data_IF_335705144783
#
_entry.id   IF_335705144783
#
_cell.length_a   1.000
_cell.length_b   1.000
_cell.length_c   1.000
_cell.angle_alpha   90.00
_cell.angle_beta   90.00
_cell.angle_gamma   90.00
#
_symmetry.space_group_name_H-M   'P 1'
#
loop_
_entity.id
_entity.type
_entity.pdbx_description
1 polymer ?
#
# COMPACT_ATOMS: atom_id res chain seq x y z
N UNK A 1 -13.87 15.08 24.38
CA UNK A 1 -14.30 13.83 23.34
C UNK A 1 -13.80 12.13 23.30
N UNK A 2 -13.70 12.04 24.34
CA UNK A 2 -12.90 10.48 23.99
C UNK A 2 -13.75 9.38 25.36
N UNK A 3 -14.85 9.80 26.17
CA UNK A 3 -15.74 9.56 26.81
C UNK A 3 -16.34 8.68 26.63
N UNK A 4 -16.35 8.42 25.05
CA UNK A 4 -17.46 7.22 24.56
C UNK A 4 -16.85 6.84 23.12
N UNK A 5 -15.53 6.48 23.03
CA UNK A 5 -14.69 6.16 22.56
C UNK A 5 -14.55 4.22 22.80
N UNK A 6 -14.34 3.97 21.95
CA UNK A 6 -14.06 2.47 22.78
C UNK A 6 -12.90 2.11 22.82
N UNK A 7 -12.52 0.92 23.82
CA UNK A 7 -11.00 0.51 24.51
C UNK A 7 -10.38 0.48 22.98
N UNK A 8 -9.02 0.85 23.21
CA UNK A 8 -8.07 0.78 22.18
C UNK A 8 -7.99 -0.82 21.78
N UNK A 9 -7.30 -1.60 23.03
CA UNK A 9 -7.32 -3.10 22.71
C UNK A 9 -8.55 -3.77 22.33
N UNK A 10 -9.60 -3.27 22.19
CA UNK A 10 -10.97 -3.92 21.83
C UNK A 10 -11.16 -3.65 20.60
N UNK A 11 -10.73 -2.80 19.82
CA UNK A 11 -10.61 -1.80 18.43
C UNK A 11 -9.58 -2.60 17.74
N UNK A 12 -8.22 -3.07 18.29
CA UNK A 12 -7.14 -3.76 17.70
C UNK A 12 -7.76 -5.77 17.87
N UNK A 13 -8.58 -5.68 18.35
CA UNK A 13 -9.15 -7.13 18.73
C UNK A 13 -9.72 -7.31 17.43
N UNK A 14 -10.86 -6.69 17.16
CA UNK A 14 -11.85 -6.55 16.29
C UNK A 14 -11.23 -6.24 14.52
N UNK A 15 -10.31 -5.13 14.14
CA UNK A 15 -9.48 -5.58 13.45
C UNK A 15 -8.43 -6.40 13.53
N UNK A 16 -8.02 -6.89 14.20
CA UNK A 16 -7.37 -8.00 13.39
C UNK A 16 -8.68 -9.11 12.92
N UNK A 17 -9.44 -9.32 13.72
CA UNK A 17 -10.47 -10.16 13.12
C UNK A 17 -10.75 -9.95 11.88
N UNK A 18 -10.73 -8.24 11.00
CA UNK A 18 -11.71 -8.08 10.11
C UNK A 18 -10.64 -8.31 9.19
N UNK A 19 -8.99 -8.37 9.56
CA UNK A 19 -7.75 -8.17 8.32
C UNK A 19 -7.14 -9.66 8.45
N UNK A 20 -7.56 -10.64 9.39
CA UNK A 20 -7.28 -12.32 9.37
C UNK A 20 -5.74 -12.17 8.84
N UNK A 21 -5.71 -12.94 7.92
CA UNK A 21 -3.96 -13.32 7.14
C UNK A 21 -4.32 -11.97 6.01
N UNK A 22 -5.02 -11.51 5.82
CA UNK A 22 -4.56 -10.52 4.60
C UNK A 22 -3.26 -9.96 4.83
N UNK A 23 -2.94 -9.70 3.47
CA UNK A 23 -1.39 -8.24 3.27
C UNK A 23 -2.06 -7.16 3.26
N UNK A 24 -1.15 -6.28 3.80
CA UNK A 24 -1.67 -4.95 4.37
C UNK A 24 -0.98 -3.94 3.50
N UNK A 25 -1.69 -2.94 3.05
CA UNK A 25 -0.89 -1.78 2.32
C UNK A 25 -1.17 -0.29 3.36
N UNK A 26 -0.09 0.30 3.23
CA UNK A 26 -0.25 1.62 4.06
C UNK A 26 0.67 2.70 3.11
N UNK A 27 0.50 3.57 3.35
CA UNK A 27 1.16 5.07 3.08
C UNK A 27 2.31 5.20 3.78
N UNK A 28 3.66 5.18 3.67
CA UNK A 28 4.61 5.29 4.68
C UNK A 28 4.49 4.08 6.12
N UNK A 29 4.15 2.70 5.24
CA UNK A 29 3.92 1.97 5.96
C UNK A 29 5.23 1.60 7.10
N UNK A 30 6.25 1.54 7.06
CA UNK A 30 6.91 1.36 7.99
C UNK A 30 6.17 2.50 9.73
N UNK A 31 5.82 3.06 9.51
CA UNK A 31 4.76 3.92 10.79
C UNK A 31 3.66 2.88 11.14
N UNK A 32 2.80 2.51 10.03
CA UNK A 32 1.78 1.48 10.71
C UNK A 32 2.03 0.30 10.84
N UNK A 33 3.15 0.12 10.27
CA UNK A 33 3.62 -1.14 10.70
C UNK A 33 3.89 -1.48 12.15
N UNK A 34 4.82 -0.69 12.81
CA UNK A 34 4.98 -0.44 14.02
C UNK A 34 4.09 0.18 15.11
N UNK A 35 3.19 0.95 14.84
CA UNK A 35 1.94 1.14 15.40
C UNK A 35 1.40 -0.15 15.38
N UNK A 36 0.34 -0.58 14.25
CA UNK A 36 0.05 -2.21 13.84
C UNK A 36 0.76 -3.02 15.28
N UNK A 37 1.91 -3.59 14.84
CA UNK A 37 2.67 -4.43 16.20
C UNK A 37 2.49 -4.03 17.35
N UNK A 38 2.73 -3.22 18.12
CA UNK A 38 2.60 -2.99 19.09
C UNK A 38 1.09 -2.61 19.86
N UNK A 39 0.03 -2.16 19.00
CA UNK A 39 -1.41 -2.21 19.29
C UNK A 39 -1.86 -3.58 19.52
N UNK A 40 -1.11 -4.97 18.66
CA UNK A 40 -1.39 -6.15 18.72
C UNK A 40 -1.00 -6.67 19.66
N UNK A 41 0.06 -6.29 20.25
CA UNK A 41 1.07 -6.73 21.21
C UNK A 41 0.29 -6.62 22.15
N UNK A 42 0.03 -5.47 22.54
CA UNK A 42 -1.09 -4.97 23.82
C UNK A 42 -2.29 -5.66 24.50
N UNK A 43 -2.97 -6.25 22.77
CA UNK A 43 -4.19 -6.39 22.76
C UNK A 43 -3.97 -8.09 23.39
N UNK A 44 -2.60 -8.65 23.33
CA UNK A 44 -2.44 -9.88 23.25
C UNK A 44 -2.96 -11.22 22.19
N UNK A 45 -2.53 -10.69 20.90
CA UNK A 45 -2.44 -10.40 19.50
C UNK A 45 -1.23 -10.68 18.85
N UNK A 46 -0.81 -11.78 18.54
CA UNK A 46 0.76 -12.24 17.70
C UNK A 46 0.53 -11.93 16.27
N UNK A 47 0.02 -11.33 15.36
CA UNK A 47 -0.26 -11.23 14.08
C UNK A 47 0.40 -10.32 13.32
N UNK A 48 1.33 -11.55 12.31
CA UNK A 48 2.49 -10.81 11.10
C UNK A 48 2.14 -10.59 9.89
N UNK A 49 1.43 -9.58 9.89
CA UNK A 49 0.97 -9.06 8.63
C UNK A 49 2.51 -8.46 7.54
N UNK A 50 2.37 -8.87 6.93
CA UNK A 50 3.05 -8.35 5.23
C UNK A 50 2.64 -7.04 5.05
N UNK A 51 3.44 -5.91 5.08
CA UNK A 51 3.03 -4.58 4.17
C UNK A 51 3.84 -4.03 3.32
N UNK A 52 3.03 -3.69 2.17
CA UNK A 52 2.91 -3.04 0.85
C UNK A 52 3.36 -1.26 1.31
N UNK A 53 3.99 -0.68 0.82
CA UNK A 53 4.22 0.84 0.86
C UNK A 53 4.27 1.61 -0.43
N UNK A 54 3.09 2.00 -0.34
CA UNK A 54 2.89 3.35 -1.76
C UNK A 54 3.68 4.26 -1.86
N UNK A 55 4.40 5.00 -0.92
CA UNK A 55 5.00 6.08 -0.63
C UNK A 55 6.63 5.05 -1.79
N UNK A 56 6.84 3.91 -1.45
CA UNK A 56 8.17 3.25 -1.61
C UNK A 56 8.04 2.92 -3.43
N UNK A 57 6.73 2.33 -3.06
CA UNK A 57 6.52 1.97 -5.18
C UNK A 57 6.22 3.16 -5.30
N UNK A 58 5.87 4.47 -5.55
CA UNK A 58 5.76 5.68 -6.08
C UNK A 58 6.90 6.37 -6.62
N UNK A 59 8.19 6.23 -5.11
CA UNK A 59 9.10 6.21 -5.52
C UNK A 59 9.57 5.54 -6.99
N UNK A 60 9.25 4.52 -7.37
CA UNK A 60 9.64 3.88 -8.51
C UNK A 60 9.05 4.37 -9.70
N UNK A 61 7.58 3.92 -9.52
CA UNK A 61 6.86 4.30 -10.52
C UNK A 61 6.76 5.85 -11.06
N UNK A 62 7.12 6.81 -10.10
CA UNK A 62 6.42 8.10 -10.28
C UNK A 62 8.04 9.13 -9.95
N UNK A 63 8.99 8.75 -10.36
CA UNK A 63 10.28 9.73 -10.32
C UNK A 63 9.89 11.38 -10.67
N UNK A 64 9.03 11.71 -11.26
CA UNK A 64 8.68 13.32 -11.81
C UNK A 64 7.89 13.87 -10.96
N UNK A 65 7.22 12.98 -10.12
CA UNK A 65 6.49 13.41 -9.01
C UNK A 65 7.43 14.72 -8.16
N UNK A 66 6.26 15.80 -7.72
CA UNK A 66 7.33 16.83 -7.18
C UNK A 66 7.42 16.14 -5.62
N UNK A 67 7.15 15.55 -5.54
CA UNK A 67 6.93 15.34 -4.02
C UNK A 67 6.01 13.29 -3.68
N UNK A 68 6.43 12.44 -2.59
CA UNK A 68 5.73 11.35 -2.53
C UNK A 68 5.17 11.27 -1.62
N UNK A 69 4.76 12.31 -0.61
CA UNK A 69 3.53 12.68 0.40
C UNK A 69 2.29 12.39 -0.29
N UNK A 70 1.53 11.87 0.78
CA UNK A 70 0.19 11.05 -0.03
C UNK A 70 -0.59 12.29 -0.67
N UNK A 71 -0.33 13.73 -0.34
CA UNK A 71 -1.18 14.66 -0.54
C UNK A 71 -0.69 14.85 -2.28
N UNK A 72 0.31 15.24 -1.99
CA UNK A 72 1.00 15.47 -3.53
C UNK A 72 0.42 14.41 -4.85
N UNK A 73 0.74 13.20 -4.15
CA UNK A 73 0.82 11.78 -5.11
C UNK A 73 -1.00 12.01 -5.12
N UNK A 74 -1.92 12.10 -4.62
CA UNK A 74 -3.68 12.69 -5.08
C UNK A 74 -3.29 13.74 -5.91
N UNK A 75 -2.81 15.09 -5.85
CA UNK A 75 -2.90 15.95 -6.41
C UNK A 75 -2.39 15.19 -8.10
N UNK A 76 -1.37 14.67 -8.05
CA UNK A 76 -0.70 14.42 -8.91
C UNK A 76 -1.38 13.58 -10.13
N UNK A 77 -1.89 12.58 -9.50
CA UNK A 77 -2.69 11.54 -10.14
C UNK A 77 -4.84 12.17 -10.49
N UNK A 78 -4.51 13.46 -9.76
CA UNK A 78 -6.34 13.75 -9.53
C UNK A 78 -6.70 12.56 -8.90
N UNK A 79 -6.55 12.19 -8.26
CA UNK A 79 -7.35 11.18 -7.30
C UNK A 79 -8.79 12.12 -6.39
N UNK A 80 -10.05 11.39 -6.00
CA UNK A 80 -10.91 12.08 -5.59
C UNK A 80 -10.69 12.20 -4.19
N UNK A 81 -10.93 13.16 -3.24
CA UNK A 81 -10.78 13.29 -2.09
C UNK A 81 -9.48 14.25 -1.80
N UNK A 82 -8.56 14.64 -2.80
CA UNK A 82 -7.30 15.35 -3.11
C UNK A 82 -7.90 16.61 -1.84
N UNK A 83 -7.02 17.15 -0.85
CA UNK A 83 -7.83 18.35 -0.08
C UNK A 83 -8.07 17.93 1.10
N UNK A 84 -8.84 16.61 1.56
CA UNK A 84 -9.35 16.29 2.67
C UNK A 84 -8.23 15.59 3.56
N UNK A 85 -7.24 15.75 3.44
CA UNK A 85 -6.15 15.04 4.52
C UNK A 85 -5.98 15.84 5.88
N UNK A 86 -5.54 15.19 6.89
CA UNK A 86 -5.16 14.91 7.92
C UNK A 86 -6.18 14.00 8.91
N UNK A 87 -7.23 13.23 8.05
CA UNK A 87 -8.36 12.43 8.93
C UNK A 87 -7.84 11.33 8.64
N UNK A 88 -7.42 10.12 9.30
CA UNK A 88 -7.07 8.90 9.39
C UNK A 88 -7.91 8.35 8.21
N UNK A 89 -9.42 8.25 8.31
CA UNK A 89 -9.85 7.58 7.76
C UNK A 89 -9.76 8.30 5.82
N UNK A 90 -10.16 9.15 5.76
CA UNK A 90 -9.59 9.75 4.48
C UNK A 90 -8.47 9.68 3.88
N UNK A 91 -6.79 9.98 4.71
CA UNK A 91 -6.14 9.57 4.63
C UNK A 91 -5.81 8.12 4.07
N UNK A 92 -6.35 6.78 4.73
CA UNK A 92 -7.07 5.72 4.51
C UNK A 92 -7.40 5.16 2.86
N UNK A 93 -8.29 5.99 2.56
CA UNK A 93 -9.69 6.15 1.47
C UNK A 93 -8.41 6.85 0.31
N UNK A 94 -7.39 7.76 0.49
CA UNK A 94 -6.66 8.37 -0.43
C UNK A 94 -5.32 7.05 -0.74
N UNK A 95 -4.56 6.60 0.25
CA UNK A 95 -3.72 5.75 0.32
C UNK A 95 -4.63 4.32 -0.76
N UNK A 96 -5.64 4.06 -0.66
CA UNK A 96 -6.21 2.97 -1.44
C UNK A 96 -6.47 3.30 -2.76
N UNK A 97 -7.06 4.50 -2.86
CA UNK A 97 -7.09 4.87 -4.22
C UNK A 97 -5.78 5.35 -5.05
N UNK A 98 -4.57 5.54 -4.07
CA UNK A 98 -3.55 5.72 -4.75
C UNK A 98 -2.59 4.37 -4.82
N UNK A 99 -3.50 3.12 -4.25
CA UNK A 99 -2.80 1.85 -4.79
C UNK A 99 -3.57 1.57 -6.61
N UNK A 100 -5.06 1.39 -6.19
CA UNK A 100 -5.80 1.17 -7.30
C UNK A 100 -5.12 1.58 -8.77
N UNK A 101 -4.73 2.97 -8.10
CA UNK A 101 -3.91 3.60 -9.98
C UNK A 101 -2.55 3.10 -9.93
N UNK A 102 -1.91 3.18 -8.94
CA UNK A 102 -0.62 2.17 -8.96
C UNK A 102 -0.83 1.06 -9.79
N UNK A 103 -1.85 0.18 -8.98
CA UNK A 103 -2.49 -1.23 -10.06
C UNK A 103 -2.72 -1.18 -11.47
N UNK A 104 -3.37 -0.18 -11.61
CA UNK A 104 -3.67 0.68 -13.02
C UNK A 104 -2.92 0.85 -14.34
N UNK A 105 -1.91 1.07 -13.43
CA UNK A 105 -0.44 1.74 -14.28
C UNK A 105 0.28 0.51 -14.19
N UNK A 106 0.77 -0.08 -13.95
CA UNK A 106 1.30 -1.22 -13.68
C UNK A 106 0.29 -2.38 -14.80
N UNK A 107 -0.21 -2.10 -14.84
CA UNK A 107 -1.01 -3.07 -15.66
C UNK A 107 -1.26 -1.87 -17.51
N UNK A 108 -1.27 -0.70 -17.26
CA UNK A 108 -1.57 -0.01 -18.63
C UNK A 108 -0.27 -0.08 -18.97
N UNK A 109 0.66 0.46 -18.15
CA UNK A 109 1.95 1.20 -18.95
C UNK A 109 3.05 0.10 -19.07
N UNK A 110 3.20 -0.80 -18.26
CA UNK A 110 4.10 -1.79 -17.88
C UNK A 110 3.74 -3.29 -18.38
N UNK A 111 2.32 -3.55 -18.96
CA UNK A 111 1.69 -5.03 -19.06
C UNK A 111 1.75 -5.39 -18.30
N UNK A 112 1.82 -5.53 -17.09
CA UNK A 112 1.60 -6.31 -15.87
C UNK A 112 0.06 -6.74 -15.54
N UNK A 113 -0.05 -8.02 -16.17
CA UNK A 113 -1.35 -8.23 -15.62
C UNK A 113 -1.99 -8.44 -14.36
N UNK A 114 -1.07 -8.99 -13.39
CA UNK A 114 -1.60 -9.30 -12.07
C UNK A 114 -0.61 -8.47 -11.24
N UNK A 115 -0.82 -7.01 -10.87
CA UNK A 115 -0.10 -6.43 -10.19
C UNK A 115 -0.26 -7.20 -8.45
N UNK A 116 -0.02 -7.80 -7.57
CA UNK A 116 -0.64 -8.62 -6.57
C UNK A 116 0.47 -7.82 -5.37
N UNK A 117 0.06 -8.66 -4.11
CA UNK A 117 0.97 -7.71 -3.05
C UNK A 117 2.26 -8.54 -3.28
N UNK A 118 2.75 -9.49 -3.73
CA UNK A 118 4.17 -10.05 -3.61
C UNK A 118 4.92 -9.04 -4.81
N UNK A 119 4.05 -8.91 -5.71
CA UNK A 119 4.96 -7.74 -6.68
C UNK A 119 5.29 -6.29 -5.91
N UNK A 120 4.32 -5.72 -5.37
CA UNK A 120 4.58 -4.60 -4.56
C UNK A 120 5.56 -4.56 -3.70
N UNK A 121 5.42 -5.94 -3.01
CA UNK A 121 7.12 -5.87 -1.83
C UNK A 121 8.08 -5.85 -2.63
N UNK A 122 7.91 -6.43 -3.65
CA UNK A 122 9.70 -6.95 -4.28
C UNK A 122 9.74 -5.55 -5.30
N UNK A 123 9.00 -4.63 -5.95
CA UNK A 123 9.11 -3.59 -6.08
C UNK A 123 9.49 -2.77 -5.24
N UNK A 124 8.89 -2.41 -4.08
CA UNK A 124 9.33 -1.21 -3.58
C UNK A 124 10.53 -1.71 -2.63
N UNK A 125 10.91 -2.67 -2.80
CA UNK A 125 12.70 -2.95 -2.08
C UNK A 125 13.74 -2.80 -3.54
N UNK A 126 13.37 -2.86 -4.76
CA UNK A 126 13.70 -2.60 -6.01
C UNK A 126 14.68 -1.20 -6.17
N UNK A 127 16.49 -1.42 -6.63
CA UNK A 127 17.00 -0.80 -6.71
C UNK A 127 16.51 0.04 -8.17
N UNK A 128 16.74 1.46 -8.33
CA UNK A 128 16.35 2.34 -9.47
C UNK A 128 16.82 1.44 -10.54
N UNK A 129 18.22 1.61 -10.98
CA UNK A 129 18.41 0.07 -12.08
C UNK A 129 17.92 -0.51 -12.69
N UNK A 130 17.85 -1.77 -11.78
CA UNK A 130 16.98 -3.14 -11.45
C UNK A 130 15.54 -2.91 -12.26
N UNK A 131 14.93 -1.50 -11.65
CA UNK A 131 13.50 -1.56 -11.97
C UNK A 131 13.26 -2.17 -13.47
N UNK A 132 13.51 -1.49 -14.30
CA UNK A 132 13.70 -2.14 -15.85
C UNK A 132 13.67 -3.56 -15.98
N UNK A 133 14.68 -4.28 -15.71
CA UNK A 133 14.27 -5.35 -15.85
C UNK A 133 13.57 -6.82 -14.99
N UNK A 134 13.17 -5.61 -13.71
CA UNK A 134 11.79 -6.32 -12.57
C UNK A 134 10.69 -6.15 -13.45
N UNK A 135 10.55 -5.00 -14.13
CA UNK A 135 9.47 -4.67 -14.84
C UNK A 135 8.93 -5.77 -16.31
N UNK A 136 9.93 -6.46 -17.02
CA UNK A 136 10.07 -6.92 -18.15
C UNK A 136 9.92 -8.42 -17.59
N UNK A 137 10.54 -8.78 -16.32
CA UNK A 137 10.06 -10.10 -16.20
C UNK A 137 8.64 -10.49 -15.47
N UNK A 138 7.88 -9.74 -14.92
CA UNK A 138 6.34 -9.82 -14.46
C UNK A 138 5.75 -9.45 -15.58
N UNK A 139 6.06 -8.74 -16.55
CA UNK A 139 5.24 -9.16 -17.89
C UNK A 139 5.24 -10.28 -18.69
N UNK A 140 6.36 -10.68 -18.44
CA UNK A 140 6.52 -11.99 -19.24
C UNK A 140 6.06 -13.34 -18.88
N UNK A 141 6.03 -13.20 -17.19
CA UNK A 141 5.37 -13.74 -16.52
C UNK A 141 4.67 -14.21 -16.67
N UNK A 142 3.49 -13.57 -17.11
CA UNK A 142 1.97 -13.23 -17.24
C UNK A 142 1.71 -13.91 -18.35
N UNK A 143 2.39 -13.80 -19.22
CA UNK A 143 2.32 -14.11 -21.08
C UNK A 143 2.14 -15.59 -20.49
N UNK A 144 2.96 -16.18 -19.78
CA UNK A 144 3.44 -17.93 -19.72
C UNK A 144 2.46 -18.39 -19.04
N UNK A 145 1.56 -17.75 -18.15
CA UNK A 145 0.47 -18.06 -17.43
C UNK A 145 -0.65 -18.57 -18.32
N UNK A 146 -1.11 -17.50 -19.84
CA UNK A 146 -1.86 -17.31 -20.23
C UNK A 146 -2.11 -18.50 -21.50
N UNK A 147 -0.81 -19.14 -21.68
CA UNK A 147 -0.80 -20.24 -22.42
C UNK A 147 -0.76 -21.69 -22.22
N UNK A 148 -0.82 -21.97 -20.90
CA UNK A 148 -1.02 -23.04 -20.24
C UNK A 148 -2.91 -23.42 -20.16
#
# INVERSE_FOLDING_TARGET
MIATAPAADWVMREASRFTGNAPLVAHNAAFDRRFWQAELARAGSAAAHPFACTLLVSRRLYPQAASHRLGVLADYHQLPGAGRAHRALADAEIAALLLCQIQHDLRTRHGITRPDHAMLMTLQRCAKPALRALMVQYADAADACVAS
#
